data_IF_540719501810
#
_entry.id   IF_540719501810
#
_cell.length_a   1.000
_cell.length_b   1.000
_cell.length_c   1.000
_cell.angle_alpha   90.00
_cell.angle_beta   90.00
_cell.angle_gamma   90.00
#
_symmetry.space_group_name_H-M   'P 1'
#
loop_
_entity.id
_entity.type
_entity.pdbx_description
1 polymer ?
#
# COMPACT_ATOMS: atom_id res chain seq x y z
N UNK A 1 20.33 3.47 -13.76
CA UNK A 1 18.51 3.86 -12.72
C UNK A 1 18.12 2.61 -13.97
N UNK A 2 17.23 2.07 -12.91
CA UNK A 2 15.75 0.95 -13.22
C UNK A 2 15.14 2.22 -14.18
N UNK A 3 15.16 1.78 -15.88
CA UNK A 3 14.13 2.56 -16.61
C UNK A 3 12.41 2.77 -15.99
N UNK A 4 12.53 2.02 -14.50
CA UNK A 4 10.98 1.93 -14.48
C UNK A 4 10.30 2.25 -13.52
N UNK A 5 11.44 2.70 -12.49
CA UNK A 5 11.24 3.72 -10.96
C UNK A 5 10.91 4.90 -11.89
N UNK A 6 9.51 5.31 -11.34
CA UNK A 6 9.14 6.71 -11.61
C UNK A 6 9.83 8.05 -10.69
N UNK A 7 10.55 8.61 -11.63
CA UNK A 7 11.97 9.30 -10.30
C UNK A 7 11.08 10.10 -9.47
N UNK A 8 10.05 10.63 -10.26
CA UNK A 8 9.60 11.60 -9.29
C UNK A 8 8.71 10.94 -7.72
N UNK A 9 8.69 10.01 -7.99
CA UNK A 9 8.42 9.28 -6.50
C UNK A 9 9.51 9.00 -5.88
N UNK A 10 10.30 8.35 -6.73
CA UNK A 10 11.43 7.88 -5.59
C UNK A 10 11.95 9.05 -5.08
N UNK A 11 12.11 10.57 -5.90
CA UNK A 11 12.46 11.34 -5.05
C UNK A 11 11.53 11.92 -3.90
N UNK A 12 10.27 11.83 -4.13
CA UNK A 12 9.78 11.96 -2.57
C UNK A 12 10.20 11.34 -1.60
N UNK A 13 10.05 9.48 -1.81
CA UNK A 13 10.04 8.74 -0.62
C UNK A 13 11.26 9.10 0.16
N UNK A 14 12.57 9.77 -0.69
CA UNK A 14 13.78 9.36 -0.76
C UNK A 14 14.07 11.10 0.17
N UNK A 15 13.16 12.23 0.21
CA UNK A 15 13.15 13.16 0.98
C UNK A 15 12.34 12.66 2.13
N UNK A 16 11.48 11.92 2.75
CA UNK A 16 10.83 12.03 3.78
C UNK A 16 12.03 11.69 4.62
N UNK A 17 11.44 11.88 5.92
CA UNK A 17 12.43 11.60 7.39
C UNK A 17 11.96 10.89 7.97
N UNK A 18 12.26 9.90 7.18
CA UNK A 18 12.19 8.22 8.28
C UNK A 18 13.42 7.90 7.95
N UNK A 19 13.54 6.21 8.35
CA UNK A 19 14.18 5.62 8.25
C UNK A 19 13.56 4.07 7.32
N UNK A 20 14.47 4.44 6.26
CA UNK A 20 13.73 3.46 4.83
C UNK A 20 15.09 2.24 4.21
N UNK A 21 14.46 1.43 4.04
CA UNK A 21 14.87 0.19 2.88
C UNK A 21 14.56 -0.10 1.47
N UNK A 22 15.47 0.40 0.79
CA UNK A 22 14.62 0.16 -0.52
C UNK A 22 14.69 -1.89 -0.52
N UNK A 23 13.87 -2.51 -0.94
CA UNK A 23 13.52 -3.30 -1.69
C UNK A 23 14.10 -3.30 -2.90
N UNK A 24 14.79 -4.70 -3.37
CA UNK A 24 15.03 -5.32 -4.83
C UNK A 24 13.74 -5.99 -5.06
N UNK A 25 12.94 -5.93 -6.72
CA UNK A 25 12.30 -6.98 -7.04
C UNK A 25 13.26 -8.50 -6.87
N UNK A 26 12.59 -8.84 -6.29
CA UNK A 26 12.86 -10.57 -6.43
C UNK A 26 12.07 -11.29 -7.33
N UNK A 27 11.62 -12.60 -7.40
CA UNK A 27 10.56 -13.51 -8.11
C UNK A 27 9.13 -12.98 -6.84
N UNK A 28 8.30 -12.89 -7.26
CA UNK A 28 7.15 -12.43 -5.98
C UNK A 28 7.28 -13.68 -4.74
N UNK A 29 7.73 -14.95 -4.88
CA UNK A 29 8.07 -15.36 -3.55
C UNK A 29 8.67 -15.21 -2.63
N UNK A 30 10.42 -14.77 -2.91
CA UNK A 30 11.87 -14.58 -2.78
C UNK A 30 11.63 -13.12 -2.17
N UNK A 31 10.61 -12.16 -2.40
CA UNK A 31 10.03 -10.54 -1.97
C UNK A 31 9.21 -11.23 -0.91
N UNK A 32 8.59 -11.54 -0.87
CA UNK A 32 7.53 -12.18 0.55
C UNK A 32 8.80 -12.49 1.96
N UNK A 33 9.39 -13.39 1.28
CA UNK A 33 10.67 -13.89 2.55
C UNK A 33 11.33 -12.66 2.98
N UNK A 34 12.33 -11.85 1.36
CA UNK A 34 12.71 -10.03 2.32
C UNK A 34 11.75 -9.74 2.71
N UNK A 35 10.74 -9.27 2.96
CA UNK A 35 10.19 -8.33 3.35
C UNK A 35 10.06 -9.40 4.81
N UNK A 36 9.50 -10.23 5.13
CA UNK A 36 9.50 -11.00 6.35
C UNK A 36 10.57 -10.68 7.13
N UNK A 37 11.89 -11.20 6.72
CA UNK A 37 12.85 -10.97 7.27
C UNK A 37 13.21 -9.47 7.32
N UNK A 38 13.18 -8.74 7.03
CA UNK A 38 12.93 -6.90 7.23
C UNK A 38 11.79 -6.81 8.07
N UNK A 39 11.10 -7.04 8.36
CA UNK A 39 10.10 -6.86 9.33
C UNK A 39 10.68 -7.65 10.53
N UNK A 40 10.66 -9.19 10.32
CA UNK A 40 11.24 -9.40 11.95
C UNK A 40 12.45 -8.92 12.76
N UNK A 41 13.89 -7.94 11.94
CA UNK A 41 14.64 -7.08 12.53
C UNK A 41 14.30 -5.81 12.19
N UNK A 42 13.35 -5.13 11.77
CA UNK A 42 13.04 -4.08 12.64
C UNK A 42 13.20 -3.61 14.04
N UNK A 43 13.98 -2.62 14.05
CA UNK A 43 14.10 -2.02 15.47
C UNK A 43 12.82 -0.95 15.63
N UNK A 44 12.24 -0.42 14.69
CA UNK A 44 11.15 0.56 15.11
C UNK A 44 10.29 -0.29 15.08
N UNK A 45 9.00 0.66 15.35
CA UNK A 45 7.49 0.61 15.33
C UNK A 45 6.75 1.92 14.94
N UNK A 46 5.66 2.15 14.38
CA UNK A 46 5.59 1.04 12.90
C UNK A 46 6.19 0.98 12.15
N UNK A 47 5.96 0.01 11.01
CA UNK A 47 6.81 -0.31 9.70
C UNK A 47 5.46 -0.11 8.74
N UNK A 48 6.31 0.59 7.60
CA UNK A 48 5.30 1.04 6.74
C UNK A 48 6.12 0.04 5.51
N UNK A 49 5.06 0.65 4.56
CA UNK A 49 4.66 -0.60 3.44
C UNK A 49 4.53 1.09 2.24
N UNK A 50 5.53 1.71 1.63
CA UNK A 50 5.40 2.80 0.75
C UNK A 50 5.84 2.42 -0.93
N UNK A 51 4.56 2.24 -1.80
CA UNK A 51 4.92 1.82 -3.17
C UNK A 51 5.92 2.79 -4.06
N UNK A 52 6.25 2.14 -4.70
CA UNK A 52 7.32 3.24 -5.61
C UNK A 52 6.73 3.89 -7.09
N UNK A 53 5.45 3.63 -7.11
CA UNK A 53 4.47 4.48 -7.86
C UNK A 53 3.68 5.88 -6.86
N UNK A 54 4.11 5.83 -5.86
CA UNK A 54 3.45 6.41 -4.53
C UNK A 54 4.55 7.71 -5.01
N UNK A 55 3.94 9.14 -4.75
CA UNK A 55 4.53 10.40 -4.65
C UNK A 55 3.88 10.93 -2.66
N UNK A 56 4.13 9.89 -1.56
CA UNK A 56 3.75 10.82 -0.38
C UNK A 56 4.63 12.28 -0.22
N UNK A 57 4.27 13.04 0.56
CA UNK A 57 4.97 14.03 1.10
C UNK A 57 5.41 14.35 2.91
N UNK A 58 6.16 15.11 3.54
CA UNK A 58 6.14 14.62 5.16
C UNK A 58 5.07 14.80 5.68
N UNK A 59 4.28 15.78 5.52
CA UNK A 59 3.15 16.47 5.86
C UNK A 59 1.76 15.22 6.14
N UNK A 60 1.97 14.17 4.74
CA UNK A 60 0.87 13.19 4.95
C UNK A 60 1.73 12.02 5.61
N UNK A 61 3.29 11.57 5.94
CA UNK A 61 3.73 11.11 6.46
C UNK A 61 3.73 11.37 8.36
N UNK A 62 3.86 12.24 8.52
CA UNK A 62 3.45 13.16 9.90
C UNK A 62 1.93 12.95 10.37
N UNK A 63 1.01 13.06 9.68
CA UNK A 63 -0.47 12.68 10.01
C UNK A 63 -0.51 11.29 10.53
N UNK A 64 0.10 10.31 9.46
CA UNK A 64 0.11 8.93 9.85
C UNK A 64 0.87 8.72 10.84
N UNK A 65 2.28 8.86 11.17
CA UNK A 65 2.67 8.83 12.39
C UNK A 65 2.19 9.28 13.75
N UNK A 66 1.74 10.62 13.86
CA UNK A 66 0.82 11.47 14.80
C UNK A 66 -0.29 10.13 15.35
N UNK A 67 -0.55 9.99 14.22
CA UNK A 67 -1.96 8.99 14.54
C UNK A 67 -2.37 7.91 14.98
N UNK A 68 -0.51 7.20 15.05
CA UNK A 68 -0.86 5.79 15.03
C UNK A 68 -0.47 5.33 16.08
N UNK A 69 -1.20 3.98 16.71
CA UNK A 69 -1.44 3.21 17.83
C UNK A 69 -1.37 1.76 17.58
N UNK A 70 -0.43 1.43 18.63
CA UNK A 70 -0.34 -0.48 18.09
C UNK A 70 -1.70 -1.01 18.20
N UNK A 71 -1.38 -2.36 17.26
CA UNK A 71 -3.17 -2.89 17.43
C UNK A 71 -3.90 -2.39 16.78
N UNK A 72 -4.01 -1.92 15.13
CA UNK A 72 -4.55 -0.86 14.61
C UNK A 72 -3.60 -0.96 12.87
N UNK A 73 -4.32 -1.09 11.89
CA UNK A 73 -3.67 -0.43 10.99
C UNK A 73 -3.52 1.01 10.12
N UNK A 74 -2.71 2.09 10.14
CA UNK A 74 -3.39 3.16 9.85
C UNK A 74 -2.81 3.58 8.20
N UNK A 75 -3.40 3.86 7.31
CA UNK A 75 -2.96 4.32 5.80
C UNK A 75 -3.63 5.64 5.69
N UNK A 76 -2.42 6.35 4.71
CA UNK A 76 -2.92 7.40 3.65
C UNK A 76 -3.90 6.60 2.57
N UNK A 77 -3.94 7.42 1.78
CA UNK A 77 -5.07 6.88 0.90
C UNK A 77 -4.79 7.73 -0.76
N UNK A 78 -4.96 7.32 -1.64
CA UNK A 78 -4.84 7.65 -3.29
C UNK A 78 -6.42 7.37 -4.11
N UNK A 79 -6.17 8.27 -5.35
CA UNK A 79 -6.86 7.48 -6.49
C UNK A 79 -6.33 6.58 -6.88
N UNK A 80 -7.19 5.71 -7.43
CA UNK A 80 -7.42 4.36 -7.89
C UNK A 80 -6.86 4.50 -9.56
N UNK A 81 -6.86 5.38 -9.84
CA UNK A 81 -6.56 5.94 -11.23
C UNK A 81 -6.44 7.57 -11.58
N UNK A 82 -5.65 8.03 -12.49
CA UNK A 82 -6.07 9.57 -12.65
C UNK A 82 -7.00 9.92 -13.06
N UNK A 83 -8.13 9.12 -13.62
CA UNK A 83 -9.40 9.18 -14.11
C UNK A 83 -10.72 9.11 -13.25
N UNK A 84 -9.93 8.00 -11.52
CA UNK A 84 -11.17 7.40 -11.16
C UNK A 84 -10.37 7.91 -9.91
N UNK A 85 -11.51 9.31 -9.37
CA UNK A 85 -11.38 9.85 -8.42
C UNK A 85 -12.06 9.66 -6.83
N UNK A 86 -12.18 7.93 -7.15
CA UNK A 86 -12.42 7.08 -5.90
C UNK A 86 -10.91 6.71 -5.33
N UNK A 87 -10.99 6.54 -3.83
CA UNK A 87 -9.74 6.35 -3.07
C UNK A 87 -9.60 4.88 -3.02
N UNK A 88 -8.84 4.45 -2.50
CA UNK A 88 -7.93 2.97 -2.02
C UNK A 88 -8.77 2.77 -1.23
N UNK A 89 -9.92 3.36 -0.62
CA UNK A 89 -10.60 2.41 0.45
C UNK A 89 -11.68 2.03 0.47
N UNK A 90 -12.25 0.85 1.31
CA UNK A 90 -13.24 0.76 1.74
C UNK A 90 -14.01 1.24 2.59
N UNK A 91 -15.32 1.50 2.77
CA UNK A 91 -16.26 2.06 4.16
C UNK A 91 -17.11 1.05 4.42
N UNK A 92 -17.39 -0.02 3.80
CA UNK A 92 -17.93 -1.03 4.00
C UNK A 92 -16.82 -2.35 4.45
N UNK A 93 -17.26 -3.48 4.78
CA UNK A 93 -16.35 -4.69 4.85
C UNK A 93 -15.98 -5.21 3.31
N UNK A 94 -15.29 -6.19 3.01
CA UNK A 94 -15.24 -6.30 2.13
C UNK A 94 -15.80 -7.84 1.61
N UNK A 95 -16.55 -7.95 0.16
CA UNK A 95 -17.01 -9.18 -0.15
C UNK A 95 -15.68 -9.81 -0.30
N UNK A 96 -15.26 -11.38 0.77
CA UNK A 96 -14.35 -11.82 0.73
C UNK A 96 -14.57 -12.77 0.09
N UNK A 97 -13.55 -13.13 -1.23
CA UNK A 97 -13.79 -13.71 -2.27
C UNK A 97 -12.04 -14.17 -2.71
N UNK A 98 -12.29 -15.08 -3.85
CA UNK A 98 -10.84 -15.48 -4.19
C UNK A 98 -10.01 -14.89 -5.04
N UNK A 99 -10.85 -14.24 -6.03
CA UNK A 99 -10.36 -13.30 -6.38
C UNK A 99 -10.93 -11.76 -6.39
N UNK A 100 -9.87 -10.77 -5.85
CA UNK A 100 -10.96 -9.54 -5.78
C UNK A 100 -11.26 -8.74 -7.14
N UNK A 101 -12.56 -8.29 -7.11
CA UNK A 101 -13.09 -7.81 -8.18
C UNK A 101 -13.55 -6.55 -7.20
N UNK A 102 -14.32 -5.06 -8.41
CA UNK A 102 -14.72 -3.97 -8.12
C UNK A 102 -15.91 -3.74 -6.98
N UNK A 103 -16.75 -5.06 -7.27
CA UNK A 103 -17.67 -5.53 -6.26
C UNK A 103 -17.33 -5.72 -4.83
N UNK A 104 -15.93 -6.21 -4.36
CA UNK A 104 -15.62 -6.41 -3.52
C UNK A 104 -15.76 -5.11 -2.23
N UNK A 105 -15.21 -3.86 -2.68
CA UNK A 105 -15.58 -2.62 -2.49
C UNK A 105 -16.35 -1.65 -2.30
N UNK A 106 -16.69 -1.12 -1.34
CA UNK A 106 -17.47 0.11 -1.43
C UNK A 106 -16.61 1.40 -1.33
N UNK A 107 -16.48 2.07 -2.66
CA UNK A 107 -15.54 3.20 -2.15
C UNK A 107 -16.06 4.34 -1.97
N UNK A 108 -15.44 5.79 -2.25
CA UNK A 108 -15.53 7.13 -1.72
C UNK A 108 -14.95 7.77 -2.80
N UNK A 109 -15.00 8.73 -2.79
CA UNK A 109 -14.25 9.43 -3.68
C UNK A 109 -13.40 10.15 -2.37
N UNK A 110 -12.37 11.16 -2.83
CA UNK A 110 -11.46 12.20 -1.99
C UNK A 110 -12.23 13.26 -1.14
N UNK A 111 -13.22 13.96 -2.23
CA UNK A 111 -13.84 14.77 -1.34
C UNK A 111 -15.03 14.37 -0.24
N UNK A 112 -15.13 13.70 -0.38
CA UNK A 112 -16.06 12.72 0.25
C UNK A 112 -15.78 12.49 1.96
N UNK A 113 -14.51 11.88 1.77
CA UNK A 113 -13.34 11.36 2.74
C UNK A 113 -12.56 12.16 3.48
N UNK A 114 -12.90 13.87 3.36
CA UNK A 114 -12.49 15.10 3.30
C UNK A 114 -13.26 15.63 4.22
N UNK A 115 -14.59 15.33 3.50
CA UNK A 115 -15.30 16.19 4.22
C UNK A 115 -15.98 15.20 5.77
N UNK A 116 -15.82 14.29 5.84
CA UNK A 116 -15.87 13.58 7.34
C UNK A 116 -15.32 14.43 8.00
N UNK A 117 -15.94 14.61 9.51
CA UNK A 117 -15.52 15.40 10.65
C UNK A 117 -14.34 14.90 11.25
N UNK A 118 -14.47 13.58 11.27
CA UNK A 118 -13.21 12.73 12.12
C UNK A 118 -11.60 12.89 11.30
N UNK A 119 -10.83 12.92 12.29
CA UNK A 119 -9.32 12.72 11.70
C UNK A 119 -9.31 10.99 11.46
N UNK A 120 -9.57 10.37 11.91
CA UNK A 120 -9.45 8.96 11.81
C UNK A 120 -11.00 8.48 10.82
N UNK A 121 -10.76 7.65 10.05
CA UNK A 121 -12.08 7.23 9.49
C UNK A 121 -11.94 5.57 9.10
N UNK A 122 -12.70 5.06 9.38
CA UNK A 122 -12.79 3.19 9.68
C UNK A 122 -12.88 2.87 8.35
N UNK A 123 -11.65 2.30 7.73
CA UNK A 123 -11.78 1.34 6.73
C UNK A 123 -11.48 -0.13 6.69
N UNK A 124 -12.36 -0.50 5.51
CA UNK A 124 -12.24 -2.13 5.27
C UNK A 124 -10.95 -2.13 4.57
N UNK A 125 -10.42 -1.50 3.45
CA UNK A 125 -9.14 -1.80 2.72
C UNK A 125 -8.16 -0.84 2.81
N UNK A 126 -6.99 -1.08 3.10
CA UNK A 126 -5.69 -0.38 2.35
C UNK A 126 -5.02 -0.64 1.66
N UNK A 127 -4.45 -0.04 0.49
CA UNK A 127 -3.82 -0.27 -0.62
C UNK A 127 -2.32 -0.31 -0.19
N UNK A 128 -1.47 -0.61 -0.68
CA UNK A 128 0.31 -0.94 0.00
C UNK A 128 0.85 0.27 -0.69
N UNK A 129 0.14 1.16 -0.83
CA UNK A 129 0.89 2.19 -1.77
C UNK A 129 1.10 3.56 -0.17
N UNK A 130 1.10 3.14 1.03
CA UNK A 130 1.07 3.63 1.93
C UNK A 130 0.38 3.54 3.74
N UNK A 131 0.48 2.45 3.77
CA UNK A 131 -0.28 1.44 4.81
C UNK A 131 1.06 1.50 5.64
N UNK A 132 0.43 1.55 6.96
CA UNK A 132 1.23 0.87 8.26
C UNK A 132 0.86 -0.06 9.41
N UNK A 133 1.75 -0.47 9.98
CA UNK A 133 1.25 -1.25 11.12
C UNK A 133 2.02 -1.88 12.16
N UNK A 134 1.75 -2.33 13.22
CA UNK A 134 3.09 -2.88 14.06
C UNK A 134 3.66 -4.24 13.45
N UNK A 135 4.92 -4.12 14.01
CA UNK A 135 5.70 -5.66 13.72
C UNK A 135 4.90 -7.14 14.30
N UNK A 136 4.05 -6.66 15.22
CA UNK A 136 3.09 -7.64 16.17
C UNK A 136 2.41 -7.65 14.50
N UNK A 137 1.72 -6.93 13.72
CA UNK A 137 0.18 -6.45 13.45
C UNK A 137 1.48 -7.82 11.97
N UNK A 138 2.12 -7.18 11.80
CA UNK A 138 2.88 -7.71 10.33
C UNK A 138 3.42 -9.10 9.87
N UNK A 139 4.22 -9.32 12.01
CA UNK A 139 4.08 -10.83 12.01
C UNK A 139 2.71 -11.79 11.70
N UNK A 140 1.69 -11.51 12.30
CA UNK A 140 0.22 -12.18 13.01
C UNK A 140 -0.18 -12.42 10.93
N UNK A 141 -0.13 -10.96 10.30
CA UNK A 141 -0.46 -11.15 8.84
C UNK A 141 0.57 -10.57 8.01
N UNK A 142 1.26 -11.58 7.58
CA UNK A 142 2.61 -11.48 6.68
C UNK A 142 2.25 -11.17 5.46
N UNK A 143 2.91 -10.09 4.59
CA UNK A 143 2.41 -9.88 3.12
C UNK A 143 2.70 -11.51 2.63
N UNK A 144 1.63 -11.36 1.52
CA UNK A 144 1.64 -13.07 0.96
C UNK A 144 1.36 -12.62 -0.08
N UNK A 145 1.60 -13.56 -1.27
CA UNK A 145 1.44 -13.21 -2.63
C UNK A 145 0.03 -14.54 -2.76
N UNK A 146 -0.67 -13.89 -3.59
CA UNK A 146 -2.00 -15.18 -3.84
C UNK A 146 -1.93 -15.26 -5.85
N UNK A 147 -1.44 -16.18 -5.90
CA UNK A 147 -1.54 -16.37 -7.53
C UNK A 147 -2.90 -16.78 -7.93
N UNK A 148 -3.55 -15.75 -8.25
CA UNK A 148 -5.27 -15.67 -8.44
C UNK A 148 -5.31 -15.65 -10.19
N UNK A 149 -4.49 -15.29 -11.03
CA UNK A 149 -4.43 -15.07 -12.15
C UNK A 149 -4.58 -13.37 -12.65
N UNK A 150 -4.85 -12.79 -11.66
CA UNK A 150 -4.94 -11.68 -12.11
C UNK A 150 -3.42 -10.71 -11.45
N UNK A 151 -3.27 -10.71 -10.90
CA UNK A 151 -1.76 -10.62 -10.02
C UNK A 151 -2.02 -10.73 -8.67
N UNK A 152 -0.81 -10.36 -7.69
CA UNK A 152 -1.12 -10.75 -6.45
C UNK A 152 -2.16 -10.15 -5.54
N UNK A 153 -2.98 -9.46 -6.07
CA UNK A 153 -3.92 -8.78 -4.95
C UNK A 153 -3.59 -9.10 -3.67
N UNK A 154 -2.05 -8.83 -3.02
CA UNK A 154 -1.87 -8.91 -1.79
C UNK A 154 -2.15 -8.08 -0.77
N UNK A 155 -2.84 -6.85 -0.99
CA UNK A 155 -3.45 -6.23 -0.19
C UNK A 155 -4.72 -6.14 -0.12
N UNK A 156 -5.98 -6.89 -1.00
CA UNK A 156 -6.54 -7.24 -1.12
C UNK A 156 -7.08 -8.38 0.58
N UNK A 157 -5.89 -9.57 -0.18
CA UNK A 157 -6.01 -10.88 1.00
C UNK A 157 -5.69 -10.47 2.32
N UNK A 158 -4.62 -9.60 2.24
CA UNK A 158 -4.17 -8.74 3.72
C UNK A 158 -5.44 -8.35 4.54
N UNK A 159 -6.11 -7.86 3.89
CA UNK A 159 -7.28 -6.80 4.29
C UNK A 159 -8.73 -7.53 4.68
N UNK A 160 -8.61 -8.85 3.78
CA UNK A 160 -9.59 -9.98 4.12
C UNK A 160 -9.17 -10.59 5.71
N UNK A 161 -7.81 -11.17 5.59
CA UNK A 161 -7.66 -11.59 7.07
C UNK A 161 -7.55 -10.60 8.11
N UNK A 162 -6.89 -9.43 7.81
CA UNK A 162 -7.26 -8.16 8.66
C UNK A 162 -8.73 -8.28 9.90
N UNK A 163 -10.25 -8.20 8.22
CA UNK A 163 -11.21 -8.22 8.66
C UNK A 163 -11.81 -9.36 9.39
N UNK A 164 -11.11 -10.51 8.92
CA UNK A 164 -11.63 -11.91 9.75
C UNK A 164 -11.12 -11.73 10.94
N UNK A 165 -10.24 -11.50 11.40
CA UNK A 165 -9.16 -10.95 12.68
C UNK A 165 -9.73 -9.87 13.67
N UNK A 166 -10.91 -9.42 12.92
CA UNK A 166 -11.29 -8.11 13.73
C UNK A 166 -10.44 -6.83 14.13
N UNK A 167 -9.08 -6.85 13.33
CA UNK A 167 -8.40 -5.60 13.25
C UNK A 167 -8.71 -4.65 12.45
N UNK A 168 -8.56 -3.22 13.13
CA UNK A 168 -8.87 -1.99 12.51
C UNK A 168 -8.10 -1.57 11.69
N UNK A 169 -8.44 -1.15 11.24
CA UNK A 169 -8.11 -0.22 9.43
C UNK A 169 -8.61 1.25 9.53
N UNK A 170 -7.77 2.16 9.97
CA UNK A 170 -8.08 3.50 9.92
C UNK A 170 -7.50 4.51 8.58
N UNK A 171 -7.74 5.15 8.03
CA UNK A 171 -7.39 6.05 7.11
C UNK A 171 -7.37 7.55 7.52
N UNK A 172 -6.40 7.60 7.30
CA UNK A 172 -5.50 9.53 7.85
C UNK A 172 -6.17 10.41 7.09
N UNK A 173 -7.17 11.50 7.54
CA UNK A 173 -7.66 12.01 6.77
C UNK A 173 -6.59 13.24 6.47
N UNK A 174 -6.75 14.05 5.27
CA UNK A 174 -5.56 14.24 5.11
C UNK A 174 -4.16 14.08 4.48
N UNK A 175 -4.08 12.83 4.74
CA UNK A 175 -2.82 11.71 4.33
C UNK A 175 -2.85 11.31 2.96
N UNK A 176 -3.13 12.83 2.36
CA UNK A 176 -3.46 11.99 0.84
C UNK A 176 -2.08 11.43 -0.13
N UNK A 177 -2.07 11.01 -0.71
CA UNK A 177 -1.00 10.58 -1.33
C UNK A 177 -0.42 10.64 -3.11
N UNK A 178 -0.38 11.11 -3.90
CA UNK A 178 -0.66 11.26 -5.18
C UNK A 178 0.28 9.62 -5.59
N UNK A 179 -0.88 9.11 -6.65
CA UNK A 179 -0.32 7.74 -6.84
C UNK A 179 -0.35 8.12 -8.34
N UNK A 180 1.00 7.76 -9.23
CA UNK A 180 1.30 8.07 -10.60
C UNK A 180 1.27 7.09 -11.45
N UNK A 181 -0.11 7.23 -11.82
CA UNK A 181 0.19 5.49 -12.49
C UNK A 181 0.13 5.80 -13.86
N UNK A 182 1.42 6.08 -14.06
CA UNK A 182 1.56 6.34 -15.87
C UNK A 182 1.31 4.94 -16.83
N UNK A 183 1.34 4.01 -16.38
CA UNK A 183 1.04 2.94 -17.51
C UNK A 183 -0.68 1.87 -17.56
N UNK A 184 -1.63 2.90 -16.17
CA UNK A 184 -2.41 2.32 -16.42
C UNK A 184 -3.72 3.14 -17.77
N UNK A 185 -3.41 4.27 -18.52
CA UNK A 185 -3.50 4.74 -19.59
C UNK A 185 -4.18 4.08 -21.01
N UNK A 186 -3.39 2.76 -20.97
CA UNK A 186 -3.20 2.39 -22.26
C UNK A 186 -4.48 1.63 -22.34
N UNK A 187 -5.50 1.30 -21.52
CA UNK A 187 -6.19 0.51 -21.37
C UNK A 187 -5.86 -0.98 -21.58
N UNK A 188 -4.50 -1.54 -21.21
CA UNK A 188 -4.22 -2.25 -21.40
C UNK A 188 -3.47 -2.92 -20.16
N UNK A 189 -3.75 -3.35 -18.93
CA UNK A 189 -3.95 -3.47 -17.65
C UNK A 189 -2.74 -4.65 -17.57
N UNK A 190 -2.60 -5.46 -19.23
CA UNK A 190 -1.29 -6.76 -19.46
C UNK A 190 -0.12 -5.85 -19.42
N UNK A 191 0.16 -4.65 -20.32
CA UNK A 191 1.24 -3.57 -20.08
C UNK A 191 1.70 -3.51 -18.91
N UNK A 192 1.18 -3.06 -18.35
CA UNK A 192 1.45 -2.49 -16.58
C UNK A 192 1.82 -3.83 -15.80
N UNK A 193 1.31 -4.95 -16.30
CA UNK A 193 2.08 -6.29 -15.61
C UNK A 193 2.99 -6.74 -16.33
N UNK A 194 3.23 -6.48 -17.64
CA UNK A 194 4.30 -7.02 -18.39
C UNK A 194 5.58 -6.15 -18.29
N UNK A 195 5.31 -4.87 -17.56
CA UNK A 195 6.20 -4.08 -17.15
C UNK A 195 6.91 -4.63 -16.02
N UNK A 196 6.01 -5.19 -15.25
CA UNK A 196 6.46 -5.18 -13.57
C UNK A 196 7.07 -7.02 -13.76
N UNK A 197 6.49 -7.88 -14.55
CA UNK A 197 6.92 -8.99 -14.70
C UNK A 197 8.10 -9.47 -15.98
N UNK A 198 7.44 -8.95 -16.78
CA UNK A 198 8.69 -9.50 -17.66
C UNK A 198 10.24 -8.50 -18.37
N UNK A 199 10.72 -8.17 -16.86
CA UNK A 199 11.97 -7.74 -16.82
C UNK A 199 12.79 -8.05 -15.95
N UNK A 200 13.30 -9.03 -16.38
CA UNK A 200 14.79 -9.37 -15.48
C UNK A 200 15.14 -8.20 -14.51
N UNK A 201 15.30 -9.20 -13.24
CA UNK A 201 14.67 -9.09 -11.72
C UNK A 201 14.50 -7.32 -12.01
N UNK A 202 13.29 -7.02 -12.06
CA UNK A 202 12.59 -6.17 -12.18
C UNK A 202 12.64 -5.23 -10.67
N UNK A 203 13.38 -4.42 -9.98
CA UNK A 203 13.55 -3.90 -8.82
C UNK A 203 12.29 -3.18 -8.58
N UNK A 204 10.97 -3.89 -7.84
CA UNK A 204 9.74 -3.09 -7.15
C UNK A 204 10.67 -3.05 -6.07
N UNK A 205 10.60 -1.36 -5.36
CA UNK A 205 10.89 -0.81 -4.68
C UNK A 205 10.06 -0.73 -3.52
N UNK A 206 10.16 -1.24 -2.54
CA UNK A 206 9.13 -1.34 -1.67
C UNK A 206 10.05 -0.36 -0.55
N UNK A 207 9.82 0.48 0.40
CA UNK A 207 10.40 1.54 1.47
C UNK A 207 10.07 0.83 2.60
N UNK A 208 11.12 -0.26 3.43
CA UNK A 208 11.23 -0.76 4.58
C UNK A 208 12.69 -0.41 4.72
N UNK A 209 12.41 0.50 6.04
CA UNK A 209 13.41 0.50 7.31
C UNK A 209 14.51 0.20 6.72
N UNK A 210 15.61 1.14 7.50
CA UNK A 210 17.05 1.46 7.16
C UNK A 210 17.75 -0.13 7.75
N UNK A 211 19.23 0.07 6.88
CA UNK A 211 20.76 -0.83 7.24
C UNK A 211 20.89 -0.07 8.44
#
# INVERSE_FOLDING_TARGET
MNPRRIPECVDAIDALSIDKVWVKNYTERELVDVIADIIANAEHDPIGIISDDARPDQAALDLVVDAYEPGAVYTGYCNLSEHDYRVNLSTAPLTIQFEATMDCYTFVTKDELEAEPDALIRSWFAGHCFTFMSRDLWTRFPFGVVDSGKGTQSDYHLCCRLQEAEVDIWAVRGAFVEHVKRYSNTGDDTAGRALLVGVEPAEVVWNLIPE
#
